data_IF_871807666425
#
_entry.id   IF_871807666425
#
_cell.length_a   1.000
_cell.length_b   1.000
_cell.length_c   1.000
_cell.angle_alpha   90.00
_cell.angle_beta   90.00
_cell.angle_gamma   90.00
#
_symmetry.space_group_name_H-M   'P 1'
#
loop_
_entity.id
_entity.type
_entity.pdbx_description
1 polymer ?
#
# COMPACT_ATOMS: atom_id res chain seq x y z
N UNK A 1 12.59 -5.71 -12.48
CA UNK A 1 11.24 -4.74 -12.14
C UNK A 1 10.40 -5.04 -13.41
N UNK A 2 9.80 -4.85 -12.89
CA UNK A 2 8.09 -3.82 -14.09
C UNK A 2 7.76 -3.10 -13.47
N UNK A 3 8.62 -2.18 -14.34
CA UNK A 3 8.20 -0.79 -14.03
C UNK A 3 6.40 -0.12 -13.87
N UNK A 4 5.64 -0.99 -14.77
CA UNK A 4 4.58 -0.72 -15.24
C UNK A 4 3.78 -1.12 -13.88
N UNK A 5 3.79 -2.21 -13.49
CA UNK A 5 3.54 -3.15 -12.04
C UNK A 5 3.99 -1.80 -11.11
N UNK A 6 4.94 -1.44 -10.83
CA UNK A 6 5.58 -0.21 -9.91
C UNK A 6 4.77 0.66 -9.85
N UNK A 7 4.65 1.32 -11.08
CA UNK A 7 4.19 3.23 -11.02
C UNK A 7 2.31 2.60 -10.74
N UNK A 8 2.00 1.36 -11.10
CA UNK A 8 0.69 1.45 -10.49
C UNK A 8 0.32 1.09 -9.03
N UNK A 9 0.60 0.64 -8.32
CA UNK A 9 1.01 0.19 -6.91
C UNK A 9 1.60 1.67 -6.42
N UNK A 10 2.37 2.23 -7.06
CA UNK A 10 2.95 3.80 -6.69
C UNK A 10 1.86 5.12 -6.57
N UNK A 11 1.13 4.79 -7.75
CA UNK A 11 0.02 5.61 -8.31
C UNK A 11 -1.36 5.22 -6.69
N UNK A 12 -1.60 4.33 -6.59
CA UNK A 12 -2.47 3.98 -5.85
C UNK A 12 -2.21 4.49 -4.08
N UNK A 13 -0.91 4.50 -3.96
CA UNK A 13 -0.25 4.78 -2.56
C UNK A 13 -0.48 5.98 -2.79
N UNK A 14 0.71 6.42 -3.85
CA UNK A 14 0.27 8.35 -3.70
C UNK A 14 -1.46 9.25 -3.67
N UNK A 15 -2.35 8.63 -4.50
CA UNK A 15 -3.56 8.88 -4.29
C UNK A 15 -3.96 8.96 -2.80
N UNK A 16 -3.76 7.74 -1.77
CA UNK A 16 -3.91 7.86 -0.45
C UNK A 16 -3.07 8.94 0.32
N UNK A 17 -1.78 8.99 -0.10
CA UNK A 17 -1.00 9.44 0.86
C UNK A 17 -1.22 11.57 0.63
N UNK A 18 -2.07 11.46 -0.28
CA UNK A 18 -2.05 12.89 -0.98
C UNK A 18 -3.46 13.64 -0.23
N UNK A 19 -4.23 12.53 0.16
CA UNK A 19 -5.38 12.44 0.98
C UNK A 19 -6.58 12.62 -0.31
N UNK A 20 -6.53 12.01 -1.53
CA UNK A 20 -7.35 11.88 -2.43
C UNK A 20 -8.22 11.01 -2.41
N UNK A 21 -8.08 9.68 -1.89
CA UNK A 21 -9.29 8.99 -1.55
C UNK A 21 -8.76 8.49 0.25
N UNK A 22 -10.00 8.42 1.00
CA UNK A 22 -9.79 7.63 2.58
C UNK A 22 -9.10 7.11 2.66
N UNK A 23 -9.00 6.56 3.88
CA UNK A 23 -8.43 5.17 4.19
C UNK A 23 -8.46 3.98 3.82
N UNK A 24 -10.26 4.13 4.38
CA UNK A 24 -11.19 2.61 3.87
C UNK A 24 -11.57 2.19 2.36
N UNK A 25 -11.54 3.73 1.16
CA UNK A 25 -11.26 2.96 -0.05
C UNK A 25 -9.43 2.63 -0.39
N UNK A 26 -9.07 3.29 0.10
CA UNK A 26 -7.65 2.73 0.17
C UNK A 26 -7.45 1.29 0.10
N UNK A 27 -7.76 1.21 1.44
CA UNK A 27 -7.76 -0.58 1.91
C UNK A 27 -8.06 -1.29 1.17
N UNK A 28 -9.38 -0.99 1.01
CA UNK A 28 -10.15 -1.79 -0.11
C UNK A 28 -9.61 -2.15 -1.60
N UNK A 29 -9.67 -0.82 -2.36
CA UNK A 29 -8.68 -0.66 -3.84
C UNK A 29 -7.52 -1.58 -3.47
N UNK A 30 -6.63 -1.12 -2.77
CA UNK A 30 -5.40 -1.87 -2.43
C UNK A 30 -5.48 -3.71 -2.62
N UNK A 31 -6.15 -4.22 -1.60
CA UNK A 31 -6.62 -5.51 -1.39
C UNK A 31 -6.98 -6.49 -2.55
N UNK A 32 -7.94 -5.65 -2.98
CA UNK A 32 -8.84 -5.96 -4.34
C UNK A 32 -7.47 -6.00 -5.66
N UNK A 33 -6.80 -5.20 -5.85
CA UNK A 33 -5.72 -4.91 -6.90
C UNK A 33 -4.79 -5.99 -6.17
N UNK A 34 -4.42 -5.80 -4.86
CA UNK A 34 -3.67 -7.83 -4.96
C UNK A 34 -3.71 -8.54 -4.68
N UNK A 35 -5.00 -8.70 -4.94
CA UNK A 35 -5.35 -10.19 -4.83
C UNK A 35 -6.29 -10.78 -6.11
N UNK A 36 -6.34 -9.61 -6.93
CA UNK A 36 -6.55 -9.86 -8.11
C UNK A 36 -5.30 -9.61 -9.79
N UNK A 37 -4.42 -9.64 -9.06
CA UNK A 37 -2.95 -9.58 -9.61
C UNK A 37 -2.38 -10.52 -9.94
N UNK A 38 -2.39 -11.08 -11.43
CA UNK A 38 -2.21 -12.18 -12.08
C UNK A 38 -0.66 -12.11 -12.35
N UNK A 39 -0.05 -10.66 -12.15
CA UNK A 39 1.64 -10.40 -12.10
C UNK A 39 2.49 -11.17 -10.76
N UNK A 40 3.57 -11.65 -11.38
CA UNK A 40 4.76 -11.81 -10.34
C UNK A 40 5.95 -10.61 -10.50
N UNK A 41 5.94 -9.85 -9.50
CA UNK A 41 6.66 -9.02 -9.07
C UNK A 41 7.94 -9.45 -8.77
N UNK A 42 9.20 -8.68 -8.79
CA UNK A 42 10.34 -9.39 -8.31
C UNK A 42 10.34 -9.31 -6.87
N UNK A 43 10.95 -9.70 -5.50
CA UNK A 43 10.94 -10.44 -4.48
C UNK A 43 10.80 -9.02 -3.29
N UNK A 44 12.10 -7.97 -3.69
CA UNK A 44 12.33 -6.88 -3.12
C UNK A 44 10.49 -6.05 -3.55
N UNK A 45 9.96 -6.05 -4.83
CA UNK A 45 8.85 -4.95 -4.87
C UNK A 45 7.47 -5.83 -4.58
N UNK A 46 7.77 -7.33 -4.22
CA UNK A 46 6.76 -8.04 -3.23
C UNK A 46 6.85 -7.89 -2.06
N UNK A 47 7.90 -8.03 -1.36
CA UNK A 47 8.05 -7.46 0.23
C UNK A 47 7.63 -6.30 0.83
N UNK A 48 8.03 -5.29 -0.21
CA UNK A 48 7.31 -4.08 0.28
C UNK A 48 5.19 -4.10 -0.04
N UNK A 49 5.08 -4.27 -1.21
CA UNK A 49 3.63 -4.65 -1.11
C UNK A 49 2.88 -5.51 -0.43
N UNK A 50 3.47 -6.87 -0.08
CA UNK A 50 3.12 -7.69 0.93
C UNK A 50 3.27 -6.81 2.32
N UNK A 51 4.10 -6.23 3.01
CA UNK A 51 3.90 -5.08 4.01
C UNK A 51 2.65 -4.83 4.16
N UNK A 52 2.80 -3.40 2.70
CA UNK A 52 1.11 -2.76 2.73
C UNK A 52 0.01 -3.69 2.69
N UNK A 53 0.06 -4.97 2.43
CA UNK A 53 -1.05 -5.38 1.98
C UNK A 53 -1.85 -5.88 3.57
N UNK A 54 -0.52 -6.59 4.78
CA UNK A 54 -1.27 -6.64 5.84
C UNK A 54 -1.35 -5.55 6.63
N UNK A 55 -1.10 -4.25 6.37
CA UNK A 55 -1.15 -3.13 6.93
C UNK A 55 -2.42 -2.65 6.91
N UNK A 56 -2.90 -2.92 5.32
CA UNK A 56 -4.34 -2.68 5.05
C UNK A 56 -5.23 -3.61 5.34
N UNK A 57 -5.09 -5.10 5.60
CA UNK A 57 -5.58 -6.22 6.00
C UNK A 57 -5.98 -5.72 7.27
N UNK A 58 -5.13 -5.08 8.63
CA UNK A 58 -5.22 -4.42 9.58
C UNK A 58 -6.06 -3.75 10.04
N UNK A 59 -6.37 -2.81 8.94
CA UNK A 59 -6.68 -1.26 9.33
C UNK A 59 -8.24 -0.93 9.81
N UNK A 60 -8.92 -0.46 10.79
CA UNK A 60 -9.87 -0.55 11.52
C UNK A 60 -10.12 1.02 11.33
N UNK A 61 -11.83 1.19 11.00
CA UNK A 61 -12.39 2.09 10.76
C UNK A 61 -12.59 2.79 11.74
N UNK A 62 -13.15 3.77 12.60
CA UNK A 62 -12.70 4.46 13.75
C UNK A 62 -13.86 4.09 14.76
N UNK A 63 -15.03 3.21 14.28
CA UNK A 63 -16.16 2.85 14.72
C UNK A 63 -15.80 1.06 15.49
N UNK A 64 -14.39 0.74 14.72
CA UNK A 64 -14.13 -0.42 15.22
C UNK A 64 -13.03 -1.01 15.86
N UNK A 65 -11.88 -0.27 16.39
CA UNK A 65 -10.85 0.11 16.47
C UNK A 65 -10.57 -0.33 17.59
N UNK A 66 -11.53 0.06 18.81
CA UNK A 66 -11.51 -0.29 20.55
C UNK A 66 -11.44 -1.81 20.48
N UNK A 67 -11.96 -2.35 19.68
CA UNK A 67 -13.17 -3.65 19.60
C UNK A 67 -11.72 -4.92 19.06
N UNK A 68 -10.80 -4.21 18.19
CA UNK A 68 -10.29 -5.34 16.91
C UNK A 68 -8.52 -5.51 17.52
N UNK A 69 -8.50 -6.19 18.11
CA UNK A 69 -6.97 -6.62 18.92
C UNK A 69 -5.91 -6.82 17.41
N UNK A 70 -4.96 -5.96 17.74
CA UNK A 70 -4.04 -5.51 16.66
C UNK A 70 -4.57 -4.70 15.28
N UNK A 71 -5.99 -4.38 15.65
CA UNK A 71 -6.08 -3.43 14.00
C UNK A 71 -5.40 -2.15 14.34
N UNK A 72 -5.23 -1.55 13.19
CA UNK A 72 -4.53 -0.01 13.03
C UNK A 72 -5.33 1.22 12.59
N UNK A 73 -5.27 2.33 13.04
CA UNK A 73 -6.23 3.24 12.22
C UNK A 73 -5.44 4.15 10.86
N UNK A 74 -5.63 4.71 10.61
CA UNK A 74 -5.83 5.76 9.26
C UNK A 74 -4.22 6.34 9.48
N UNK A 75 -3.56 6.75 11.14
CA UNK A 75 -2.80 7.72 10.79
C UNK A 75 -1.36 6.22 10.63
N UNK A 76 -1.21 4.96 11.33
CA UNK A 76 -0.57 4.25 11.08
C UNK A 76 -0.49 3.47 9.75
N UNK A 77 -1.75 3.35 8.86
CA UNK A 77 -1.92 2.98 7.70
C UNK A 77 -1.17 4.08 6.94
N UNK A 78 -1.32 5.25 6.99
CA UNK A 78 -0.72 6.79 6.35
C UNK A 78 0.73 6.49 6.96
N UNK A 79 1.28 6.48 7.52
CA UNK A 79 2.83 5.92 7.96
C UNK A 79 3.26 4.83 7.08
N UNK A 80 2.42 3.53 7.38
CA UNK A 80 3.10 2.39 6.36
C UNK A 80 3.31 2.44 4.92
N UNK A 81 1.92 3.37 4.26
CA UNK A 81 1.76 3.94 3.20
C UNK A 81 2.76 4.63 2.76
N UNK A 82 3.24 5.30 3.53
CA UNK A 82 3.94 7.05 3.32
C UNK A 82 5.46 5.87 3.12
N UNK A 83 5.50 5.07 3.93
CA UNK A 83 7.24 4.42 3.87
C UNK A 83 7.39 3.42 2.54
N UNK A 84 6.43 2.71 2.14
CA UNK A 84 6.32 2.05 1.11
C UNK A 84 6.63 2.97 -0.06
N UNK A 85 5.65 3.65 -0.05
CA UNK A 85 5.96 4.70 -1.33
C UNK A 85 7.25 5.24 -1.22
N UNK A 86 7.94 5.72 -0.57
CA UNK A 86 9.17 5.91 -0.74
C UNK A 86 10.06 5.09 -0.99
N UNK A 87 10.43 3.97 -0.72
CA UNK A 87 10.87 2.57 -0.98
C UNK A 87 10.43 2.41 -2.52
N UNK A 88 9.16 2.22 -3.04
CA UNK A 88 9.25 2.34 -4.21
C UNK A 88 9.37 3.02 -5.48
N UNK A 89 9.29 4.46 -5.08
CA UNK A 89 10.23 5.57 -5.92
C UNK A 89 11.36 5.96 -5.85
N UNK A 90 12.44 4.83 -4.54
CA UNK A 90 13.74 4.69 -4.97
C UNK A 90 13.62 3.50 -5.69
N UNK A 91 13.53 2.54 -5.99
CA UNK A 91 13.07 1.19 -6.95
C UNK A 91 13.08 2.06 -8.21
N UNK A 92 12.30 2.86 -8.50
CA UNK A 92 11.93 3.45 -9.56
C UNK A 92 13.09 4.24 -10.04
N UNK A 93 13.82 4.86 -9.30
CA UNK A 93 15.12 5.91 -9.50
C UNK A 93 16.30 5.54 -9.67
N UNK A 94 16.15 3.98 -9.44
CA UNK A 94 17.48 3.22 -9.21
C UNK A 94 17.48 2.35 -10.76
N UNK A 95 16.33 2.24 -11.32
CA UNK A 95 16.31 1.59 -12.78
C UNK A 95 16.16 2.68 -13.63
N UNK A 96 16.36 3.76 -13.75
CA UNK A 96 16.53 5.21 -14.41
C UNK A 96 17.70 5.57 -14.54
N UNK A 97 18.65 4.75 -13.97
CA UNK A 97 19.98 5.18 -13.64
C UNK A 97 20.86 4.60 -14.79
#
# INVERSE_FOLDING_TARGET
MNEEYVRKYTDLIREFVRGEVTATEFSTKYMNEFLDDDEIPDDEVFESLDYLFVEADAYCGPELRDDVIGGIGEAELEASATEVLEELNELLDENDR
#
